data_IF_146005743914
#
_entry.id   IF_146005743914
#
_cell.length_a   1.000
_cell.length_b   1.000
_cell.length_c   1.000
_cell.angle_alpha   90.00
_cell.angle_beta   90.00
_cell.angle_gamma   90.00
#
_symmetry.space_group_name_H-M   'P 1'
#
loop_
_entity.id
_entity.type
_entity.pdbx_description
1 polymer ?
#
# COMPACT_ATOMS: atom_id res chain seq x y z
N UNK A 1 21.63 -4.70 -2.34
CA UNK A 1 19.83 -4.65 -2.16
C UNK A 1 19.58 -3.40 -1.84
N UNK A 2 18.13 -2.87 -2.21
CA UNK A 2 17.35 -1.59 -2.15
C UNK A 2 16.87 -1.54 -0.64
N UNK A 3 16.58 -0.96 0.39
CA UNK A 3 15.54 -1.22 1.92
C UNK A 3 14.57 -1.29 1.29
N UNK A 4 13.62 -1.47 2.21
CA UNK A 4 11.84 -1.77 2.02
C UNK A 4 11.39 -0.19 1.85
N UNK A 5 11.89 1.20 2.69
CA UNK A 5 11.83 2.20 2.47
C UNK A 5 11.99 2.56 0.58
N UNK A 6 13.13 2.34 0.31
CA UNK A 6 13.59 2.28 -1.00
C UNK A 6 12.56 1.71 -1.91
N UNK A 7 12.34 0.45 -1.85
CA UNK A 7 11.29 -0.37 -2.60
C UNK A 7 10.07 0.46 -2.47
N UNK A 8 9.57 0.59 -1.10
CA UNK A 8 8.20 0.96 -1.34
C UNK A 8 7.81 2.44 -2.11
N UNK A 9 8.99 3.30 -2.12
CA UNK A 9 8.76 4.99 -2.91
C UNK A 9 8.85 4.72 -4.40
N UNK A 10 9.93 3.75 -4.53
CA UNK A 10 9.82 3.21 -6.02
C UNK A 10 8.68 2.80 -6.51
N UNK A 11 8.21 2.00 -6.13
CA UNK A 11 7.08 0.50 -6.56
C UNK A 11 6.18 2.14 -6.33
N UNK A 12 5.59 2.47 -5.56
CA UNK A 12 4.34 3.23 -5.42
C UNK A 12 4.72 4.43 -6.75
N UNK A 13 5.58 5.01 -6.93
CA UNK A 13 5.87 6.26 -8.46
C UNK A 13 5.94 5.34 -9.18
N UNK A 14 6.32 3.77 -10.01
CA UNK A 14 6.23 3.33 -10.50
C UNK A 14 5.03 2.27 -11.03
N UNK A 15 4.63 2.48 -10.54
CA UNK A 15 2.87 1.49 -10.55
C UNK A 15 1.73 2.76 -10.29
N UNK A 16 1.90 3.85 -9.69
CA UNK A 16 1.14 5.15 -9.58
C UNK A 16 1.07 6.53 -9.85
N UNK A 17 2.81 6.87 -10.30
CA UNK A 17 2.86 7.90 -11.20
C UNK A 17 2.96 8.98 -9.75
N UNK A 18 2.45 8.68 -8.48
CA UNK A 18 2.73 9.68 -7.44
C UNK A 18 3.85 8.76 -6.48
N UNK A 19 4.77 10.24 -6.37
CA UNK A 19 6.21 9.97 -5.30
C UNK A 19 5.55 10.39 -4.01
N UNK A 20 5.48 9.22 -3.15
CA UNK A 20 5.61 9.89 -1.98
C UNK A 20 6.39 10.46 -0.98
N UNK A 21 5.93 11.16 -0.31
CA UNK A 21 7.16 11.94 0.76
C UNK A 21 7.76 10.59 2.14
N UNK A 22 8.63 11.33 2.86
CA UNK A 22 9.22 10.52 3.71
C UNK A 22 8.52 9.41 4.01
N UNK A 23 8.72 8.23 4.05
CA UNK A 23 8.06 6.62 4.52
C UNK A 23 8.72 6.80 5.75
N UNK A 24 7.98 6.29 6.88
CA UNK A 24 7.99 5.21 7.83
C UNK A 24 7.88 3.81 8.32
N UNK A 25 8.48 2.95 8.52
CA UNK A 25 7.84 1.62 8.79
C UNK A 25 7.08 1.41 9.67
N UNK A 26 5.95 0.54 9.42
CA UNK A 26 4.69 0.69 9.72
C UNK A 26 4.18 -0.71 10.28
N UNK A 27 3.93 -1.47 9.54
CA UNK A 27 3.68 -3.21 9.92
C UNK A 27 4.62 -3.82 9.39
N UNK A 28 4.55 -5.36 9.54
CA UNK A 28 5.52 -6.22 8.83
C UNK A 28 4.86 -7.75 9.73
N UNK A 29 4.33 -8.35 8.79
CA UNK A 29 3.98 -10.32 8.48
C UNK A 29 4.18 -10.96 7.79
N UNK A 30 3.76 -11.84 8.62
CA UNK A 30 4.34 -13.53 7.51
C UNK A 30 2.59 -13.62 7.19
N UNK A 31 2.58 -13.66 5.45
CA UNK A 31 0.68 -13.95 5.25
C UNK A 31 0.69 -15.20 5.41
N UNK A 32 1.47 -16.17 5.06
CA UNK A 32 1.35 -17.16 4.50
C UNK A 32 2.89 -18.43 5.42
N UNK A 33 2.45 -18.35 6.68
CA UNK A 33 2.94 -19.10 7.66
C UNK A 33 2.88 -21.19 7.33
N UNK A 34 3.55 -21.28 7.09
CA UNK A 34 3.97 -23.15 6.99
C UNK A 34 4.16 -23.02 5.36
N UNK A 35 3.48 -21.99 4.60
CA UNK A 35 3.63 -22.46 3.06
C UNK A 35 4.33 -21.77 2.49
N UNK A 36 5.21 -20.38 2.59
CA UNK A 36 6.01 -19.61 2.12
C UNK A 36 6.52 -18.88 3.12
N UNK A 37 7.60 -18.77 2.80
CA UNK A 37 8.82 -17.59 3.91
C UNK A 37 8.89 -16.14 3.30
N UNK A 38 7.27 -16.11 3.08
CA UNK A 38 7.21 -14.63 2.75
C UNK A 38 7.04 -13.47 3.87
N UNK A 39 8.16 -12.61 4.15
CA UNK A 39 7.59 -11.58 4.80
C UNK A 39 7.17 -10.11 3.82
N UNK A 40 6.19 -9.90 4.27
CA UNK A 40 5.75 -8.67 3.72
C UNK A 40 5.54 -7.40 4.56
N UNK A 41 5.48 -6.51 3.99
CA UNK A 41 6.73 -4.82 4.40
C UNK A 41 5.84 -3.89 4.33
N UNK A 42 5.30 -3.38 5.05
CA UNK A 42 4.11 -1.58 4.62
C UNK A 42 5.04 -0.51 5.34
N UNK A 43 5.48 0.67 4.69
CA UNK A 43 5.84 1.63 4.65
C UNK A 43 4.42 2.58 4.63
N UNK A 44 4.71 3.74 5.42
CA UNK A 44 3.46 5.03 5.74
C UNK A 44 4.29 6.55 5.34
N UNK A 45 3.24 7.09 4.22
CA UNK A 45 3.02 8.09 3.85
C UNK A 45 2.26 8.98 4.22
N UNK A 46 2.46 9.97 4.75
CA UNK A 46 1.18 10.98 4.94
C UNK A 46 1.20 11.95 4.05
N UNK A 47 2.13 12.36 2.82
CA UNK A 47 2.44 13.26 1.77
C UNK A 47 2.32 12.28 0.47
N UNK A 48 2.09 12.54 -0.30
CA UNK A 48 2.49 12.39 -1.94
C UNK A 48 2.25 13.12 -2.71
N UNK A 49 2.97 13.09 -3.67
CA UNK A 49 3.11 14.41 -4.95
C UNK A 49 3.00 13.43 -6.14
N UNK A 50 2.07 14.36 -7.21
CA UNK A 50 1.71 13.56 -8.23
C UNK A 50 3.37 13.74 -9.65
N UNK A 51 4.29 13.40 -9.94
CA UNK A 51 5.01 13.32 -10.59
C UNK A 51 4.93 13.22 -12.14
N UNK A 52 4.02 12.23 -12.81
CA UNK A 52 3.52 11.89 -14.27
C UNK A 52 2.97 10.52 -14.69
N UNK A 53 2.40 10.21 -15.64
CA UNK A 53 2.04 9.04 -15.65
C UNK A 53 2.56 7.66 -15.05
N UNK A 54 2.12 6.49 -14.33
CA UNK A 54 3.03 5.31 -13.82
C UNK A 54 3.42 4.55 -15.28
N UNK A 55 4.85 4.42 -14.73
CA UNK A 55 5.13 3.55 -15.95
C UNK A 55 5.24 2.41 -16.02
N UNK A 56 4.21 1.37 -14.59
CA UNK A 56 3.86 0.16 -14.94
C UNK A 56 2.41 0.01 -14.97
N UNK A 57 1.56 -0.27 -16.49
CA UNK A 57 0.93 -0.04 -16.55
C UNK A 57 -0.37 -1.08 -16.05
N UNK A 58 0.22 -2.29 -15.88
CA UNK A 58 -0.03 -3.68 -16.22
C UNK A 58 -1.01 -3.87 -14.54
N UNK A 59 -0.56 -3.26 -13.68
CA UNK A 59 -0.90 -3.51 -12.48
C UNK A 59 -1.87 -3.21 -11.51
N UNK A 60 -2.37 -1.74 -12.16
CA UNK A 60 -3.58 -0.59 -12.04
C UNK A 60 -4.34 -0.22 -12.71
N UNK A 61 -6.16 -0.91 -12.76
CA UNK A 61 -6.79 -0.37 -13.72
C UNK A 61 -7.41 0.90 -13.81
N UNK A 62 -7.09 1.49 -12.63
CA UNK A 62 -7.12 2.78 -12.38
C UNK A 62 -6.60 3.36 -10.87
N UNK A 63 -6.11 4.45 -10.89
CA UNK A 63 -5.70 5.53 -9.84
C UNK A 63 -6.58 6.19 -9.31
N UNK A 64 -6.82 6.14 -8.35
CA UNK A 64 -7.58 7.32 -7.19
C UNK A 64 -7.43 7.40 -5.84
N UNK A 65 -7.91 8.52 -5.47
CA UNK A 65 -7.60 9.18 -3.88
C UNK A 65 -8.67 8.52 -3.19
N UNK A 66 -9.03 7.99 -2.35
CA UNK A 66 -9.97 7.63 -2.05
C UNK A 66 -10.11 8.58 -0.35
N UNK A 67 -11.47 8.69 0.12
CA UNK A 67 -11.17 9.34 1.92
C UNK A 67 -10.88 8.38 2.88
N UNK A 68 -10.34 8.41 4.12
CA UNK A 68 -10.02 6.72 4.81
C UNK A 68 -11.71 6.83 5.60
N UNK A 69 -12.79 7.51 5.34
CA UNK A 69 -13.95 7.44 5.83
C UNK A 69 -14.90 6.74 4.98
N UNK A 70 -14.59 6.13 3.65
CA UNK A 70 -14.71 5.57 2.92
C UNK A 70 -14.43 3.96 2.70
N UNK A 71 -13.88 3.74 3.76
CA UNK A 71 -12.42 2.39 3.57
C UNK A 71 -13.54 1.28 4.42
N UNK A 72 -14.27 1.71 5.08
CA UNK A 72 -15.00 0.35 5.71
C UNK A 72 -16.13 0.15 4.97
N UNK A 73 -16.80 0.86 4.17
CA UNK A 73 -17.53 0.67 3.06
C UNK A 73 -17.04 -0.14 1.75
N UNK A 74 -15.73 0.17 1.87
CA UNK A 74 -15.30 -0.55 0.52
C UNK A 74 -14.86 -1.83 1.26
N UNK A 75 -14.76 -2.34 2.08
CA UNK A 75 -14.22 -3.59 2.93
C UNK A 75 -15.63 -4.30 2.76
N UNK A 76 -16.56 -3.81 4.16
CA UNK A 76 -18.09 -4.47 4.07
C UNK A 76 -18.39 -4.97 2.61
N UNK A 77 -18.31 -4.37 1.25
CA UNK A 77 -18.60 -4.56 -0.04
C UNK A 77 -18.04 -5.28 -0.55
N UNK A 78 -16.63 -5.52 -0.22
CA UNK A 78 -15.48 -6.74 -1.00
C UNK A 78 -14.85 -6.48 -2.15
N UNK A 79 -15.00 -4.89 -2.39
CA UNK A 79 -14.05 -4.19 -2.76
C UNK A 79 -12.26 -4.15 -2.65
N UNK A 80 -12.04 -3.73 -0.90
CA UNK A 80 -10.72 -4.28 -0.78
C UNK A 80 -11.29 -5.93 -0.15
N UNK A 81 -10.37 -6.56 -0.80
CA UNK A 81 -10.71 -8.50 -0.76
C UNK A 81 -9.35 -9.17 -0.14
N UNK A 82 -8.27 -8.54 -0.59
CA UNK A 82 -6.54 -9.21 -0.10
C UNK A 82 -6.42 -8.49 0.86
N UNK A 83 -5.89 -10.15 1.22
CA UNK A 83 -5.09 -9.78 2.80
C UNK A 83 -3.86 -8.42 3.21
N UNK A 84 -3.13 -8.44 1.85
CA UNK A 84 -2.25 -7.51 1.71
C UNK A 84 -2.70 -5.84 1.90
N UNK A 85 -3.54 -5.51 1.39
CA UNK A 85 -4.35 -4.22 1.36
C UNK A 85 -5.33 -4.36 2.69
N UNK A 86 -6.08 -5.35 3.19
CA UNK A 86 -6.81 -5.09 4.12
C UNK A 86 -6.27 -5.14 5.52
N UNK A 87 -4.94 -5.77 5.75
CA UNK A 87 -4.21 -5.49 7.13
C UNK A 87 -3.80 -3.86 7.35
N UNK A 88 -3.34 -3.30 6.50
CA UNK A 88 -2.60 -1.81 7.08
C UNK A 88 -3.85 -1.10 7.25
N UNK A 89 -4.67 -0.99 6.24
CA UNK A 89 -5.84 -0.26 5.98
C UNK A 89 -6.46 -0.29 7.44
N UNK A 90 -6.92 -1.59 7.95
CA UNK A 90 -7.55 -1.95 9.04
C UNK A 90 -6.49 -1.59 10.39
N UNK A 91 -5.55 -1.45 10.40
CA UNK A 91 -4.64 -1.09 11.43
C UNK A 91 -4.90 0.35 11.59
N UNK A 92 -4.58 1.34 10.34
CA UNK A 92 -4.92 2.52 10.33
C UNK A 92 -5.56 2.76 10.67
N UNK A 93 -7.12 2.53 10.57
CA UNK A 93 -8.45 2.52 11.33
C UNK A 93 -8.48 2.38 12.34
N UNK A 94 -7.83 1.37 13.51
CA UNK A 94 -7.74 1.35 14.26
C UNK A 94 -7.15 1.74 15.48
N UNK A 95 -6.27 3.23 14.60
CA UNK A 95 -5.16 3.84 15.14
C UNK A 95 -3.68 3.19 15.61
N UNK A 96 -3.63 2.03 14.95
CA UNK A 96 -2.08 1.64 15.23
C UNK A 96 -1.11 2.44 14.58
#
# INVERSE_FOLDING_TARGET
>A
GETVAQAAARECLEETGWQPGPTTPFLSWHPANGSVDLTFHVERATEAHHVGDPTELDEAAAIEWIPLDDIPGLIRSGHVNDGFTLTPLLAELAGL
#
